data_IF_578184045485
#
_entry.id   IF_578184045485
#
_cell.length_a   1.000
_cell.length_b   1.000
_cell.length_c   1.000
_cell.angle_alpha   90.00
_cell.angle_beta   90.00
_cell.angle_gamma   90.00
#
_symmetry.space_group_name_H-M   'P 1'
#
loop_
_entity.id
_entity.type
_entity.pdbx_description
1 polymer ?
#
# COMPACT_ATOMS: atom_id res chain seq x y z
N UNK A 1 -12.94 -4.31 -2.38
CA UNK A 1 -12.29 -4.32 -3.90
C UNK A 1 -11.03 -4.79 -4.13
N UNK A 2 -10.90 -5.59 -5.05
CA UNK A 2 -9.59 -6.08 -5.46
C UNK A 2 -8.11 -5.43 -5.68
N UNK A 3 -7.39 -5.84 -5.79
CA UNK A 3 -6.36 -5.02 -6.56
C UNK A 3 -6.38 -4.61 -7.59
N UNK A 4 -6.47 -4.75 -8.96
CA UNK A 4 -6.99 -4.55 -9.97
C UNK A 4 -7.81 -2.95 -10.01
N UNK A 5 -8.79 -3.18 -8.93
CA UNK A 5 -9.93 -2.04 -8.93
C UNK A 5 -9.23 -1.14 -8.63
N UNK A 6 -8.12 -1.20 -7.15
CA UNK A 6 -7.60 -0.03 -7.20
C UNK A 6 -6.27 0.60 -8.31
N UNK A 7 -5.60 -0.34 -8.91
CA UNK A 7 -5.00 0.06 -9.95
C UNK A 7 -5.86 0.86 -11.14
N UNK A 8 -7.06 0.38 -11.46
CA UNK A 8 -7.65 0.93 -12.20
C UNK A 8 -8.38 2.49 -11.96
N UNK A 9 -8.90 2.30 -10.76
CA UNK A 9 -9.35 3.65 -10.67
C UNK A 9 -9.25 4.35 -9.45
N UNK A 10 -8.19 4.10 -8.53
CA UNK A 10 -7.99 4.45 -7.08
C UNK A 10 -6.78 6.35 -7.74
N UNK A 11 -7.08 7.29 -7.21
CA UNK A 11 -6.34 8.45 -7.76
C UNK A 11 -4.80 8.42 -6.98
N UNK A 12 -4.04 8.89 -7.52
CA UNK A 12 -2.44 9.02 -6.75
C UNK A 12 -2.74 9.80 -5.89
N UNK A 13 -2.52 9.10 -4.78
CA UNK A 13 -2.76 10.21 -3.38
C UNK A 13 -3.30 9.97 -2.79
N UNK A 14 -4.58 8.98 -2.94
CA UNK A 14 -5.62 8.13 -2.15
C UNK A 14 -5.14 7.36 -1.00
N UNK A 15 -5.72 7.54 0.20
CA UNK A 15 -5.63 6.41 1.61
C UNK A 15 -5.89 5.34 1.27
N UNK A 16 -5.38 3.92 1.13
CA UNK A 16 -6.05 2.66 0.42
C UNK A 16 -5.44 1.77 2.49
N UNK A 17 -6.86 1.34 2.56
CA UNK A 17 -6.77 0.46 2.86
C UNK A 17 -6.36 -0.96 2.85
N UNK A 18 -6.31 -1.89 3.54
CA UNK A 18 -5.95 -3.14 2.80
C UNK A 18 -5.93 -4.07 4.08
N UNK A 19 -6.65 -5.29 3.51
CA UNK A 19 -6.99 -6.19 4.98
C UNK A 19 -6.96 -7.83 4.55
N UNK A 20 -6.46 -8.78 5.20
CA UNK A 20 -6.98 -10.61 5.13
C UNK A 20 -8.39 -10.92 5.62
N UNK A 21 -9.52 -9.58 6.09
CA UNK A 21 -10.36 -10.20 7.15
C UNK A 21 -10.30 -10.58 8.02
N UNK A 22 -8.69 -11.23 8.88
CA UNK A 22 -8.61 -11.65 10.12
C UNK A 22 -9.03 -10.64 10.83
N UNK A 23 -9.47 -11.31 12.33
CA UNK A 23 -9.73 -10.43 13.28
C UNK A 23 -7.99 -9.71 14.19
N UNK A 24 -7.86 -9.07 14.28
CA UNK A 24 -6.71 -8.35 15.37
C UNK A 24 -5.81 -8.97 16.56
N UNK A 25 -5.09 -9.93 16.43
CA UNK A 25 -4.70 -10.79 17.87
C UNK A 25 -4.32 -9.84 18.58
N UNK A 26 -4.70 -10.32 19.91
CA UNK A 26 -4.54 -9.58 21.14
C UNK A 26 -2.91 -9.31 21.49
N UNK A 27 -2.40 -8.13 21.60
CA UNK A 27 -0.70 -7.42 21.54
C UNK A 27 0.25 -8.47 22.36
N UNK A 28 -0.41 -9.67 23.48
CA UNK A 28 0.44 -9.69 23.84
C UNK A 28 0.67 -11.20 23.31
N UNK A 29 0.57 -11.29 21.82
CA UNK A 29 1.16 -12.27 21.04
C UNK A 29 1.66 -11.58 19.97
N UNK A 30 2.72 -11.13 20.16
CA UNK A 30 3.85 -10.25 18.83
C UNK A 30 4.05 -10.67 17.82
N UNK A 31 4.45 -11.87 17.76
CA UNK A 31 4.46 -12.91 16.71
C UNK A 31 3.39 -12.59 15.61
N UNK A 32 2.13 -12.94 16.25
CA UNK A 32 0.83 -12.96 15.82
C UNK A 32 0.87 -11.87 14.59
N UNK A 33 0.37 -11.12 16.41
CA UNK A 33 0.10 -9.81 15.71
C UNK A 33 1.33 -9.20 14.70
N UNK A 34 2.42 -8.88 14.58
CA UNK A 34 3.16 -8.50 13.64
C UNK A 34 3.04 -9.81 12.41
N UNK A 35 2.93 -10.07 12.57
CA UNK A 35 1.61 -11.28 10.98
C UNK A 35 0.92 -10.85 10.61
N UNK A 36 0.21 -10.49 11.08
CA UNK A 36 -1.34 -10.11 11.16
C UNK A 36 -1.32 -8.25 10.52
N UNK A 37 -0.10 -7.55 11.02
CA UNK A 37 -0.18 -6.91 10.36
C UNK A 37 0.50 -5.98 9.44
N UNK A 38 1.36 -7.55 8.28
CA UNK A 38 1.40 -7.43 7.56
C UNK A 38 0.63 -7.93 6.14
N UNK A 39 -0.90 -8.10 6.54
CA UNK A 39 -1.80 -8.13 5.98
C UNK A 39 -2.59 -7.06 5.93
N UNK A 40 -2.60 -6.72 7.00
CA UNK A 40 -3.61 -5.21 7.85
C UNK A 40 -2.88 -4.35 7.66
N UNK A 41 -3.47 -3.13 7.02
CA UNK A 41 -2.71 -1.81 7.54
C UNK A 41 -3.66 -0.73 6.27
N UNK A 42 -3.16 0.23 6.05
CA UNK A 42 -3.44 1.59 5.59
C UNK A 42 -1.66 1.89 5.23
N UNK A 43 -1.87 2.60 4.11
CA UNK A 43 -1.00 3.35 3.38
C UNK A 43 -1.50 4.36 2.09
N UNK A 44 -0.50 5.26 1.96
CA UNK A 44 -1.15 6.79 0.75
C UNK A 44 -0.57 6.30 -0.54
N UNK A 45 -1.45 6.04 -1.76
CA UNK A 45 -1.16 5.35 -2.67
C UNK A 45 -0.06 6.38 -3.57
N UNK A 46 1.36 5.54 -3.93
CA UNK A 46 2.04 7.00 -4.40
C UNK A 46 2.89 6.27 -5.98
N UNK A 47 2.51 4.61 -6.14
CA UNK A 47 2.73 4.09 -7.55
C UNK A 47 2.16 3.45 -7.75
N UNK A 48 1.73 3.45 -9.26
CA UNK A 48 1.16 2.07 -10.46
C UNK A 48 1.90 2.24 -10.98
N UNK A 49 2.36 1.26 -11.35
CA UNK A 49 3.40 0.20 -12.19
C UNK A 49 2.16 -0.75 -13.10
N UNK A 50 2.23 -0.61 -14.36
CA UNK A 50 1.44 -1.29 -15.41
C UNK A 50 2.80 -2.68 -15.40
N UNK A 51 1.73 -3.73 -16.22
CA UNK A 51 2.29 -5.27 -16.05
C UNK A 51 3.67 -4.67 -16.87
N UNK A 52 4.99 -5.39 -16.76
CA UNK A 52 5.88 -5.79 -17.46
C UNK A 52 6.39 -6.95 -17.53
N UNK A 53 6.82 -6.78 -19.10
CA UNK A 53 7.50 -8.03 -19.96
C UNK A 53 8.84 -8.30 -19.36
N UNK A 54 9.08 -9.14 -19.06
CA UNK A 54 10.83 -9.86 -18.97
C UNK A 54 10.89 -11.15 -19.75
N UNK A 55 11.67 -11.31 -20.36
CA UNK A 55 12.76 -12.40 -21.06
C UNK A 55 11.92 -14.10 -20.73
N UNK A 56 11.58 -14.45 -19.39
CA UNK A 56 10.89 -15.28 -19.04
C UNK A 56 10.07 -15.66 -18.05
N UNK A 57 9.56 -14.36 -18.13
CA UNK A 57 8.03 -14.01 -16.85
C UNK A 57 7.95 -12.66 -17.13
N UNK A 58 5.81 -12.37 -16.66
CA UNK A 58 5.67 -11.16 -16.96
C UNK A 58 5.21 -10.71 -15.25
N UNK A 59 5.69 -9.67 -15.05
CA UNK A 59 5.17 -9.16 -14.05
C UNK A 59 3.92 -8.37 -13.87
N UNK A 60 3.09 -8.89 -12.61
CA UNK A 60 1.58 -8.53 -13.20
C UNK A 60 2.01 -7.03 -12.92
N UNK A 61 0.80 -5.96 -13.02
CA UNK A 61 0.23 -5.00 -12.32
C UNK A 61 0.94 -4.67 -10.75
N UNK A 62 1.35 -3.32 -10.38
CA UNK A 62 1.30 -3.80 -9.38
C UNK A 62 1.17 -2.34 -8.81
N UNK A 63 1.28 -1.65 -7.20
CA UNK A 63 0.58 -0.29 -6.87
C UNK A 63 1.75 -0.53 -5.44
N UNK A 64 2.62 1.15 -5.28
CA UNK A 64 2.66 1.01 -3.73
C UNK A 64 2.25 2.11 -2.84
N UNK A 65 1.88 1.49 -1.77
CA UNK A 65 1.25 2.27 -0.76
C UNK A 65 2.65 2.80 0.13
N UNK A 66 2.84 4.35 0.36
CA UNK A 66 3.44 5.22 1.49
C UNK A 66 3.00 4.63 3.15
N UNK A 67 3.08 3.92 3.91
CA UNK A 67 2.36 3.53 5.10
C UNK A 67 2.86 4.29 6.35
N UNK A 68 4.28 4.89 5.98
CA UNK A 68 4.58 6.02 7.36
C UNK A 68 6.13 6.21 7.48
N UNK A 69 6.54 7.22 7.97
CA UNK A 69 8.05 7.16 8.84
C UNK A 69 8.72 6.97 9.87
N UNK A 70 9.83 6.35 9.76
CA UNK A 70 10.30 6.43 11.23
C UNK A 70 11.31 7.70 10.78
N UNK A 71 10.77 8.54 11.72
CA UNK A 71 11.96 10.18 11.78
C UNK A 71 12.29 10.23 13.58
N UNK A 72 13.33 11.01 13.28
CA UNK A 72 13.95 11.57 14.50
C UNK A 72 14.23 12.97 14.16
N UNK A 73 14.13 14.06 14.92
CA UNK A 73 14.52 15.30 15.24
C UNK A 73 14.23 15.98 13.51
N UNK A 74 12.99 15.36 13.31
CA UNK A 74 12.60 16.25 12.05
C UNK A 74 13.24 15.63 10.17
N UNK A 75 13.93 14.27 11.13
CA UNK A 75 14.76 13.75 9.27
C UNK A 75 14.08 12.59 9.29
N UNK A 76 13.74 12.23 8.41
CA UNK A 76 13.48 10.45 7.94
C UNK A 76 14.36 9.87 7.75
N UNK A 77 14.34 8.68 8.79
CA UNK A 77 15.41 7.88 9.01
C UNK A 77 14.73 6.82 7.84
N UNK A 78 14.05 6.09 8.05
CA UNK A 78 12.88 5.29 6.96
C UNK A 78 11.82 5.30 6.75
N UNK A 79 11.46 5.18 5.42
CA UNK A 79 10.17 5.27 5.00
C UNK A 79 9.52 3.86 4.68
N UNK A 80 8.32 3.38 4.96
CA UNK A 80 7.82 2.39 4.68
C UNK A 80 7.08 2.55 3.52
N UNK A 81 7.40 1.66 2.76
CA UNK A 81 6.56 1.63 1.66
C UNK A 81 5.67 -0.11 1.38
N UNK A 82 5.20 -0.91 0.97
CA UNK A 82 4.62 -1.66 1.00
C UNK A 82 4.08 -1.63 -0.91
N UNK A 83 4.72 -2.71 -1.92
CA UNK A 83 4.38 -2.94 -2.91
C UNK A 83 2.68 -4.07 -3.20
N UNK A 84 1.90 -3.62 -3.34
CA UNK A 84 0.69 -5.18 -3.56
C UNK A 84 1.04 -5.42 -5.71
N UNK A 85 0.79 -6.67 -5.96
CA UNK A 85 0.64 -7.08 -7.07
C UNK A 85 -0.96 -7.19 -7.15
N UNK A 86 -1.36 -6.71 -9.01
CA UNK A 86 -2.70 -6.75 -8.88
C UNK A 86 -3.44 -8.30 -8.51
N UNK A 87 -2.32 -9.76 -8.26
CA UNK A 87 -2.88 -10.93 -7.68
C UNK A 87 -3.61 -11.20 -6.58
N UNK A 88 -3.22 -10.26 -5.80
CA UNK A 88 -3.18 -10.14 -4.12
C UNK A 88 -4.80 -10.47 -4.18
N UNK A 89 -4.35 -11.56 -3.06
CA UNK A 89 -5.89 -12.12 -2.67
C UNK A 89 -6.41 -10.96 -1.39
N UNK A 90 -6.00 -9.57 -1.08
CA UNK A 90 -6.24 -9.21 -0.07
C UNK A 90 -7.32 -8.35 -0.37
N UNK A 91 -8.37 -7.93 0.52
CA UNK A 91 -8.95 -6.70 0.31
C UNK A 91 -9.18 -5.36 0.39
N UNK A 92 -9.31 -4.82 -0.15
CA UNK A 92 -9.11 -3.03 -0.49
C UNK A 92 -10.11 -1.99 -0.02
N UNK A 93 -9.42 -0.99 0.09
CA UNK A 93 -11.03 0.10 0.38
C UNK A 93 -9.99 1.37 -0.06
N UNK A 94 -11.06 2.21 -0.58
CA UNK A 94 -10.39 3.85 -0.37
C UNK A 94 -10.85 4.70 0.19
N UNK A 95 -9.97 4.87 1.63
CA UNK A 95 -10.50 5.48 2.88
C UNK A 95 -10.34 6.71 2.62
N UNK A 96 -10.37 7.32 1.62
CA UNK A 96 -10.14 9.29 1.10
C UNK A 96 -9.65 8.94 0.07
N UNK A 97 -10.10 10.34 -0.83
CA UNK A 97 -9.81 10.68 -2.08
C UNK A 97 -9.07 11.86 -1.99
N UNK A 98 -7.93 12.74 -2.64
CA UNK A 98 -7.31 13.63 -2.58
C UNK A 98 -8.58 14.47 -3.15
N UNK A 99 -8.44 15.91 -2.31
CA UNK A 99 -9.41 16.57 -2.49
C UNK A 99 -8.91 17.48 -3.80
N UNK A 100 -10.09 18.23 -4.55
CA UNK A 100 -9.78 18.40 -5.77
C UNK A 100 -8.49 19.97 -5.59
N UNK A 101 -7.48 19.89 -6.73
CA UNK A 101 -7.12 20.82 -6.00
C UNK A 101 -5.83 20.58 -5.71
N UNK A 102 -5.77 19.74 -4.73
CA UNK A 102 -4.62 18.75 -3.67
C UNK A 102 -3.63 17.96 -4.45
N UNK A 103 -2.38 18.86 -4.89
CA UNK A 103 -0.60 18.30 -5.21
C UNK A 103 -0.43 17.68 -4.20
N UNK A 104 0.05 16.40 -4.76
CA UNK A 104 1.27 16.09 -3.84
C UNK A 104 2.63 15.28 -4.63
N UNK A 105 3.79 15.76 -4.13
CA UNK A 105 5.22 15.70 -4.74
C UNK A 105 5.59 14.10 -4.55
N UNK A 106 5.48 13.76 -5.33
CA UNK A 106 6.63 12.07 -4.91
C UNK A 106 7.82 12.44 -5.43
N UNK A 107 8.59 11.82 -4.54
CA UNK A 107 10.22 12.11 -4.99
C UNK A 107 10.66 9.93 -5.16
N UNK A 108 11.24 10.20 -6.26
CA UNK A 108 12.22 8.98 -6.30
C UNK A 108 13.10 8.64 -5.48
N UNK A 109 12.88 7.58 -4.69
CA UNK A 109 14.38 6.95 -3.96
C UNK A 109 14.33 6.02 -4.28
#
# INVERSE_FOLDING_TARGET
MSATTIIDTAPLGALIRYTDCSPRPPARFTKKLAAWERSNGVGRLVKKELPRSYPTWTAPASFTLHEGNFSSDGVILVTIMRSHSADSRLIFEVAEEPKPGQVRVLLDF
#
